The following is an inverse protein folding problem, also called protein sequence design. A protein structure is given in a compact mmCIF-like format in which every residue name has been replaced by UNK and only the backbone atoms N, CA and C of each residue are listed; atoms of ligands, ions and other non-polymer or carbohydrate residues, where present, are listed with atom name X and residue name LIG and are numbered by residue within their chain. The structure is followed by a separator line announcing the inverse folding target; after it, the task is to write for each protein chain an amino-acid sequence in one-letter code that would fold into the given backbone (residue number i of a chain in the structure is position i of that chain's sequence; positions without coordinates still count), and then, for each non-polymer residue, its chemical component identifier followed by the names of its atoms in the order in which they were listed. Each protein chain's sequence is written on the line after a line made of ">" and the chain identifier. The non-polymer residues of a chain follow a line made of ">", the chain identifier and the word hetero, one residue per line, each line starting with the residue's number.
data_IF_424083075028
#
_entry.id   IF_424083075028
#
_cell.length_a   1.000
_cell.length_b   1.000
_cell.length_c   1.000
_cell.angle_alpha   90.00
_cell.angle_beta   90.00
_cell.angle_gamma   90.00
#
_symmetry.space_group_name_H-M   'P 1'
#
loop_
_entity.id
_entity.type
_entity.pdbx_description
1 polymer ?
#
# COMPACT_ATOMS: atom_id res chain seq x y z
N UNK A 1 11.05 -11.73 15.61
CA UNK A 1 10.88 -11.05 14.10
C UNK A 1 11.25 -9.54 13.58
N UNK A 2 12.01 -9.11 12.45
CA UNK A 2 13.00 -7.96 11.95
C UNK A 2 11.20 -7.57 11.16
N UNK A 3 10.68 -6.63 11.93
CA UNK A 3 9.91 -5.70 11.63
C UNK A 3 9.83 -4.64 10.25
N UNK A 4 11.86 -4.31 10.21
CA UNK A 4 11.91 -3.31 9.35
C UNK A 4 11.39 -3.89 7.76
N UNK A 5 11.74 -4.95 7.98
CA UNK A 5 11.34 -6.01 6.62
C UNK A 5 9.62 -5.91 5.99
N UNK A 6 8.89 -5.19 6.81
CA UNK A 6 7.33 -5.38 6.60
C UNK A 6 7.01 -4.22 6.43
N UNK A 7 8.12 -2.92 6.53
CA UNK A 7 7.19 -1.39 6.49
C UNK A 7 7.70 -0.64 5.33
N UNK A 8 6.82 -0.45 4.54
CA UNK A 8 6.70 0.80 3.81
C UNK A 8 6.47 2.08 4.76
N UNK A 9 7.17 2.99 4.89
CA UNK A 9 7.76 3.99 6.04
C UNK A 9 6.84 5.17 5.20
N UNK A 10 5.84 5.68 5.74
CA UNK A 10 4.49 6.30 4.76
C UNK A 10 4.31 7.55 5.24
N UNK A 11 4.37 9.05 4.15
CA UNK A 11 3.86 10.27 4.64
C UNK A 11 3.36 11.14 3.47
N UNK A 12 1.70 10.50 3.50
CA UNK A 12 0.76 11.02 2.46
C UNK A 12 -0.15 12.24 2.41
N UNK A 13 0.15 13.24 3.75
CA UNK A 13 -0.66 14.41 4.18
C UNK A 13 -0.01 15.22 2.90
N UNK A 14 -1.18 15.98 2.96
CA UNK A 14 -1.58 16.88 1.59
C UNK A 14 -0.23 18.47 1.98
N UNK A 15 -0.09 18.50 2.83
CA UNK A 15 1.13 19.34 3.87
C UNK A 15 2.06 18.86 3.54
N UNK A 16 2.85 17.89 3.35
CA UNK A 16 3.89 16.93 3.00
C UNK A 16 5.11 18.47 2.84
N UNK A 17 6.26 18.93 3.19
CA UNK A 17 7.30 19.31 2.76
C UNK A 17 8.46 18.34 2.10
N UNK A 18 9.05 18.93 1.04
CA UNK A 18 10.74 18.29 1.14
C UNK A 18 11.22 17.77 2.23
N UNK A 19 11.57 19.04 2.92
CA UNK A 19 12.27 18.56 4.51
C UNK A 19 11.77 17.21 5.07
N UNK A 20 10.54 17.02 5.08
CA UNK A 20 10.02 15.93 5.74
C UNK A 20 9.95 14.60 4.80
N UNK A 21 9.41 15.01 3.69
CA UNK A 21 9.98 13.42 3.18
C UNK A 21 12.13 13.46 2.99
N UNK A 22 12.55 14.42 2.67
CA UNK A 22 13.50 14.07 2.81
C UNK A 22 14.05 13.25 4.29
N UNK A 23 13.80 13.78 5.35
CA UNK A 23 13.47 12.95 6.77
C UNK A 23 13.15 11.78 6.17
N UNK A 24 11.94 11.33 5.90
CA UNK A 24 11.50 9.80 5.80
C UNK A 24 12.63 9.05 5.28
N UNK A 25 13.01 9.54 4.09
CA UNK A 25 13.76 8.56 3.36
C UNK A 25 15.33 8.46 4.16
N UNK A 26 15.66 9.28 4.63
CA UNK A 26 16.78 9.14 5.70
C UNK A 26 16.63 8.61 7.13
N UNK A 27 15.09 8.32 7.54
CA UNK A 27 14.81 7.26 8.21
C UNK A 27 14.91 5.87 8.16
N UNK A 28 14.26 5.75 6.46
CA UNK A 28 13.93 4.59 5.80
C UNK A 28 15.71 4.11 5.74
N UNK A 29 16.24 4.49 5.23
CA UNK A 29 17.74 3.99 4.88
C UNK A 29 18.07 3.58 6.22
N UNK A 30 18.24 4.70 7.43
CA UNK A 30 18.51 4.63 8.74
C UNK A 30 18.31 2.97 9.18
N UNK A 31 16.95 2.40 9.18
CA UNK A 31 16.30 1.72 9.80
C UNK A 31 16.37 0.32 8.96
N UNK A 32 16.52 0.53 7.15
CA UNK A 32 16.02 -0.77 6.69
C UNK A 32 15.53 -1.14 6.88
N UNK A 33 14.32 0.36 6.56
CA UNK A 33 12.93 -0.01 5.99
C UNK A 33 12.64 -0.65 4.00
N UNK A 34 11.90 -1.09 3.71
CA UNK A 34 11.75 -1.92 2.75
C UNK A 34 11.40 -0.58 1.87
N UNK A 35 10.32 0.71 1.87
CA UNK A 35 10.16 1.41 0.77
C UNK A 35 9.53 2.64 1.85
N UNK A 36 9.50 3.84 0.95
CA UNK A 36 9.01 4.40 1.23
C UNK A 36 8.05 4.47 0.40
N UNK A 37 6.85 5.44 0.88
CA UNK A 37 5.54 5.51 0.05
C UNK A 37 4.85 7.18 0.43
N UNK A 38 5.34 7.98 -0.93
CA UNK A 38 5.24 9.55 -0.62
C UNK A 38 4.11 9.63 -1.86
N UNK A 39 3.94 11.00 -2.06
CA UNK A 39 2.90 11.65 -2.58
C UNK A 39 3.51 11.66 -4.08
N UNK A 40 2.80 11.74 -5.08
CA UNK A 40 3.37 11.52 -6.85
C UNK A 40 4.15 12.82 -6.83
N UNK A 41 3.79 14.13 -6.63
CA UNK A 41 5.00 15.42 -7.12
C UNK A 41 6.45 14.63 -6.53
N UNK A 42 6.49 13.85 -5.68
CA UNK A 42 8.20 14.04 -4.77
C UNK A 42 8.79 12.81 -5.21
N UNK A 43 8.12 11.37 -6.08
CA UNK A 43 8.71 10.52 -6.90
C UNK A 43 10.23 10.40 -7.17
N UNK A 44 10.41 11.36 -8.22
CA UNK A 44 11.51 11.86 -8.87
C UNK A 44 12.50 11.97 -8.01
N UNK A 45 12.33 13.28 -6.70
CA UNK A 45 13.10 13.66 -5.78
C UNK A 45 13.59 12.96 -5.37
N UNK A 46 12.47 11.90 -4.72
CA UNK A 46 12.99 11.03 -3.55
C UNK A 46 13.96 9.93 -4.61
N UNK A 47 13.36 9.18 -5.82
CA UNK A 47 14.32 8.22 -6.69
C UNK A 47 15.88 8.61 -6.38
N UNK A 48 16.33 9.84 -7.29
CA UNK A 48 17.06 10.45 -6.94
C UNK A 48 17.97 10.81 -5.66
N UNK A 49 17.34 11.44 -4.67
CA UNK A 49 18.01 11.06 -3.16
C UNK A 49 18.31 9.32 -2.61
N UNK A 50 17.39 8.88 -2.86
CA UNK A 50 17.57 7.31 -2.65
C UNK A 50 18.42 6.69 -3.37
N UNK A 51 19.42 6.85 -4.46
CA UNK A 51 20.41 6.50 -5.42
C UNK A 51 21.66 5.67 -4.26
N UNK A 52 21.06 4.39 -4.69
CA UNK A 52 22.61 3.73 -4.31
C UNK A 52 21.94 3.19 -2.78
N UNK A 53 20.46 2.93 -2.62
CA UNK A 53 19.90 2.37 -1.42
C UNK A 53 18.99 0.96 -1.91
N UNK A 54 18.79 0.29 -1.11
CA UNK A 54 17.84 -0.78 -1.31
C UNK A 54 16.47 -0.21 -1.13
N UNK A 55 16.59 0.57 -0.65
CA UNK A 55 15.12 1.62 -0.28
C UNK A 55 14.36 1.49 -1.64
N UNK A 56 13.06 1.06 -1.68
CA UNK A 56 12.03 1.02 -2.73
C UNK A 56 11.13 2.24 -2.84
N UNK A 57 11.04 2.79 -3.60
CA UNK A 57 10.17 4.23 -3.49
C UNK A 57 8.54 3.63 -4.21
N UNK A 58 7.67 3.99 -3.96
CA UNK A 58 6.07 3.35 -3.61
C UNK A 58 5.52 5.03 -3.68
N UNK A 59 4.65 4.94 -4.57
CA UNK A 59 3.57 6.17 -4.25
C UNK A 59 2.31 5.69 -4.62
N UNK A 60 1.28 6.63 -4.71
CA UNK A 60 -0.15 6.74 -4.79
C UNK A 60 -1.07 6.76 -5.76
N UNK A 61 -1.42 6.37 -6.64
CA UNK A 61 -2.47 6.41 -7.42
C UNK A 61 -4.09 6.82 -7.27
N UNK A 62 -4.81 7.60 -8.39
CA UNK A 62 -6.55 7.51 -7.72
C UNK A 62 -6.67 8.17 -6.33
N UNK A 63 -5.66 8.95 -5.50
CA UNK A 63 -5.42 8.75 -4.05
C UNK A 63 -6.20 10.15 -3.59
N UNK A 64 -7.24 10.07 -2.83
CA UNK A 64 -7.69 9.07 -1.42
C UNK A 64 -8.49 8.24 -1.98
N UNK A 65 -9.45 8.74 -2.85
CA UNK A 65 -11.10 8.28 -3.12
C UNK A 65 -10.94 7.23 -4.30
N UNK A 66 -10.25 7.46 -5.20
CA UNK A 66 -10.53 5.76 -6.56
C UNK A 66 -11.64 6.19 -7.43
N UNK A 67 -12.21 7.51 -7.32
CA UNK A 67 -13.09 7.64 -8.46
C UNK A 67 -12.83 8.36 -9.59
N UNK A 68 -11.32 8.48 -9.58
CA UNK A 68 -10.82 8.81 -11.14
C UNK A 68 -11.43 8.25 -12.36
N UNK A 69 -11.52 8.76 -13.44
CA UNK A 69 -11.35 7.87 -14.65
C UNK A 69 -10.22 6.89 -14.82
N UNK A 70 -10.61 5.57 -15.45
CA UNK A 70 -9.68 4.85 -15.60
C UNK A 70 -8.74 5.32 -16.51
N UNK A 71 -8.67 6.59 -17.16
CA UNK A 71 -7.74 6.99 -18.16
C UNK A 71 -6.87 7.80 -17.19
N UNK A 72 -7.39 8.56 -16.11
CA UNK A 72 -6.55 9.31 -15.34
C UNK A 72 -5.64 8.57 -14.92
N UNK A 73 -6.28 7.34 -14.03
CA UNK A 73 -5.06 6.85 -13.45
C UNK A 73 -4.03 6.01 -13.87
N UNK A 74 -4.26 5.89 -15.36
CA UNK A 74 -3.39 5.41 -16.26
C UNK A 74 -2.61 6.33 -16.50
N UNK A 75 -2.89 7.40 -16.48
CA UNK A 75 -1.88 9.10 -16.64
C UNK A 75 -0.90 9.09 -15.45
N UNK A 76 -1.72 8.85 -14.28
CA UNK A 76 -0.79 8.74 -13.20
C UNK A 76 0.29 7.86 -12.74
N UNK A 77 0.20 6.70 -13.31
CA UNK A 77 0.58 5.24 -13.56
C UNK A 77 1.50 5.65 -14.23
N UNK A 78 1.61 5.55 -15.44
CA UNK A 78 2.83 6.60 -16.70
C UNK A 78 3.56 7.37 -16.50
N UNK A 79 3.41 8.04 -15.30
CA UNK A 79 3.81 9.61 -14.78
C UNK A 79 4.83 8.97 -13.78
N UNK A 80 4.24 8.14 -12.95
CA UNK A 80 4.57 7.89 -11.52
C UNK A 80 5.67 6.90 -11.65
N UNK A 81 5.83 5.71 -12.89
CA UNK A 81 7.41 5.08 -13.59
C UNK A 81 8.03 5.85 -14.01
N UNK A 82 8.03 7.00 -15.03
CA UNK A 82 8.63 7.93 -15.37
C UNK A 82 9.68 8.34 -14.50
N UNK A 83 8.87 8.91 -13.53
CA UNK A 83 9.95 9.49 -12.21
C UNK A 83 10.69 8.27 -11.89
N UNK A 84 10.17 7.60 -11.55
CA UNK A 84 11.27 6.57 -10.79
C UNK A 84 10.78 5.57 -9.92
N UNK A 85 8.92 5.51 -9.78
CA UNK A 85 8.37 4.67 -8.59
C UNK A 85 8.72 3.30 -9.15
N UNK A 86 8.80 2.41 -7.89
CA UNK A 86 9.07 1.02 -7.81
C UNK A 86 7.91 0.17 -7.75
N UNK A 87 7.09 0.97 -6.99
CA UNK A 87 5.82 0.28 -6.62
C UNK A 87 4.80 1.29 -6.32
N UNK A 88 3.35 0.94 -6.77
CA UNK A 88 2.19 1.45 -7.02
C UNK A 88 0.89 1.45 -6.60
N UNK A 89 0.44 2.19 -5.63
CA UNK A 89 -0.33 1.67 -4.12
C UNK A 89 -2.05 2.94 -4.94
N UNK A 90 -2.50 1.49 -5.78
CA UNK A 90 -3.79 2.54 -6.25
C UNK A 90 -4.71 2.18 -5.49
N UNK A 91 -6.05 3.23 -5.73
CA UNK A 91 -7.14 2.95 -4.92
C UNK A 91 -8.09 2.43 -6.11
N UNK A 92 -8.70 1.84 -5.54
CA UNK A 92 -9.69 1.34 -6.53
C UNK A 92 -10.92 1.93 -6.89
N UNK A 93 -12.00 1.78 -7.71
CA UNK A 93 -13.24 2.73 -7.72
C UNK A 93 -14.27 1.87 -6.75
N UNK A 94 -14.01 2.64 -5.07
CA UNK A 94 -15.04 2.71 -4.39
C UNK A 94 -16.80 2.75 -4.73
N UNK A 95 -16.78 3.78 -5.41
CA UNK A 95 -18.07 4.32 -5.84
C UNK A 95 -18.94 2.97 -6.47
N UNK A 96 -17.81 2.50 -7.69
CA UNK A 96 -18.24 0.96 -8.05
C UNK A 96 -18.77 0.07 -7.72
N UNK A 97 -17.88 -0.25 -6.82
CA UNK A 97 -17.79 -1.13 -5.91
C UNK A 97 -19.61 -1.43 -4.76
N UNK A 98 -19.46 -0.17 -4.64
CA UNK A 98 -20.79 0.44 -3.83
C UNK A 98 -22.61 0.23 -4.76
N UNK A 99 -22.16 0.15 -6.58
CA UNK A 99 -22.96 0.00 -7.07
C UNK A 99 -23.07 -1.00 -7.67
N UNK A 100 -22.25 -2.65 -6.79
CA UNK A 100 -22.00 -3.76 -7.32
C UNK A 100 -21.68 -3.98 -9.24
N UNK A 101 -21.05 -2.02 -9.44
CA UNK A 101 -20.19 -2.39 -10.87
C UNK A 101 -19.13 -3.08 -10.96
N UNK A 102 -19.03 -4.46 -10.90
CA UNK A 102 -18.08 -5.24 -11.15
C UNK A 102 -17.13 -5.52 -12.32
N UNK A 103 -18.16 -5.15 -13.31
CA UNK A 103 -17.60 -5.26 -14.22
C UNK A 103 -16.46 -4.07 -15.16
N UNK A 104 -17.03 -3.03 -14.17
CA UNK A 104 -15.72 -1.61 -13.87
C UNK A 104 -15.06 -2.06 -13.34
N UNK A 105 -15.07 -2.59 -12.21
CA UNK A 105 -13.67 -2.94 -11.36
C UNK A 105 -12.66 -3.98 -12.34
N UNK A 106 -13.15 -4.97 -13.05
CA UNK A 106 -12.91 -6.00 -13.74
C UNK A 106 -11.91 -5.20 -14.79
N UNK A 107 -12.53 -3.93 -15.54
CA UNK A 107 -12.43 -3.29 -16.34
C UNK A 107 -10.78 -2.45 -16.03
N UNK A 108 -11.10 -2.12 -14.93
CA UNK A 108 -10.15 -1.25 -14.25
C UNK A 108 -8.72 -2.00 -14.07
N UNK A 109 -8.75 -2.70 -13.62
CA UNK A 109 -7.41 -3.32 -12.88
C UNK A 109 -7.00 -4.59 -14.06
N UNK A 110 -7.52 -4.84 -15.30
CA UNK A 110 -7.40 -5.52 -16.45
C UNK A 110 -6.39 -4.61 -17.29
N UNK A 111 -6.81 -2.94 -17.73
CA UNK A 111 -6.17 -2.14 -17.97
C UNK A 111 -5.12 -1.88 -17.10
N UNK A 112 -5.42 -1.57 -16.25
CA UNK A 112 -3.85 -0.98 -15.50
C UNK A 112 -2.80 -1.95 -15.66
N UNK A 113 -2.96 -3.80 -15.09
CA UNK A 113 -1.92 -4.67 -14.74
C UNK A 113 -1.44 -4.36 -16.12
N UNK A 114 -2.01 -4.52 -17.49
CA UNK A 114 -1.28 -4.85 -18.75
C UNK A 114 -0.10 -3.79 -19.18
N UNK A 115 -0.20 -2.70 -18.70
CA UNK A 115 0.68 -1.33 -18.31
C UNK A 115 1.33 -1.92 -17.17
N UNK A 116 1.78 -1.94 -15.68
CA UNK A 116 2.33 -1.89 -14.98
C UNK A 116 3.56 -3.40 -15.20
N UNK A 117 2.58 -4.27 -15.43
CA UNK A 117 3.46 -5.76 -15.81
C UNK A 117 4.38 -5.80 -17.16
N UNK A 118 3.96 -4.80 -18.19
CA UNK A 118 4.76 -4.33 -19.14
C UNK A 118 5.98 -3.36 -18.56
N UNK A 119 6.42 -3.17 -17.44
CA UNK A 119 7.25 -1.90 -16.97
C UNK A 119 8.06 -2.78 -15.78
N UNK A 120 7.40 -4.43 -15.49
CA UNK A 120 8.43 -5.16 -14.61
C UNK A 120 7.70 -4.21 -12.79
N UNK A 121 6.79 -3.87 -12.24
CA UNK A 121 6.43 -2.65 -11.95
C UNK A 121 5.58 -3.60 -11.07
N UNK A 122 5.62 -3.22 -9.18
CA UNK A 122 4.59 -3.52 -8.34
C UNK A 122 3.77 -3.00 -8.46
N UNK A 123 2.29 -3.62 -8.28
CA UNK A 123 1.04 -2.89 -8.34
C UNK A 123 -0.04 -3.45 -6.80
N UNK A 124 0.23 -2.10 -6.05
CA UNK A 124 -0.88 -3.13 -4.60
C UNK A 124 -2.01 -1.87 -4.91
N UNK A 125 -3.44 -3.06 -5.21
CA UNK A 125 -4.66 -1.97 -5.19
C UNK A 125 -5.48 -2.07 -3.43
N UNK A 126 -5.59 -0.58 -3.63
CA UNK A 126 -6.41 -0.68 -2.25
C UNK A 126 -7.60 -0.74 -2.76
N UNK A 127 -8.31 -1.67 -1.80
CA UNK A 127 -10.09 -2.04 -1.57
C UNK A 127 -10.43 -1.10 -0.66
N UNK A 128 -9.80 -0.16 0.37
CA UNK A 128 -9.99 0.61 1.44
C UNK A 128 -11.89 -0.26 2.14
N UNK A 129 -11.25 -1.74 2.69
CA UNK A 129 -11.66 -2.26 3.41
C UNK A 129 -12.83 -2.10 4.97
N UNK A 130 -11.96 -0.68 4.84
CA UNK A 130 -12.81 -0.14 6.46
C UNK A 130 -14.19 -0.26 5.58
N UNK A 131 -14.55 0.71 4.58
CA UNK A 131 -15.94 0.47 3.88
C UNK A 131 -17.13 -0.04 3.73
N UNK A 132 -16.33 -1.60 3.06
CA UNK A 132 -16.63 -2.56 2.53
C UNK A 132 -17.06 -3.67 3.34
N UNK A 133 -18.74 -4.46 2.90
CA UNK A 133 -18.82 -5.68 3.42
C UNK A 133 -18.10 -6.73 3.43
N UNK A 134 -17.56 -8.18 4.22
CA UNK A 134 -17.10 -9.23 4.11
C UNK A 134 -17.05 -10.04 2.53
N UNK A 135 -18.77 -9.68 2.05
CA UNK A 135 -18.78 -10.38 0.31
C UNK A 135 -18.43 -9.40 -0.21
N UNK A 136 -18.54 -7.99 -0.03
CA UNK A 136 -17.59 -7.05 -1.15
C UNK A 136 -16.02 -7.34 -0.79
N UNK A 137 -15.27 -7.61 0.13
CA UNK A 137 -13.62 -7.82 0.32
C UNK A 137 -13.56 -9.36 -0.24
N UNK A 138 -14.53 -10.35 -0.50
CA UNK A 138 -14.59 -11.67 -0.70
C UNK A 138 -14.60 -10.92 -2.58
N UNK A 139 -15.46 -11.20 -3.19
CA UNK A 139 -15.49 -10.15 -4.38
C UNK A 139 -14.57 -9.28 -5.03
N UNK A 140 -13.59 -8.93 -4.14
CA UNK A 140 -12.45 -7.81 -4.61
C UNK A 140 -11.42 -8.78 -5.27
N UNK A 141 -11.57 -9.91 -4.05
CA UNK A 141 -10.33 -10.95 -3.88
C UNK A 141 -10.46 -11.71 -4.83
N UNK A 142 -11.84 -12.10 -5.35
CA UNK A 142 -12.01 -13.01 -6.61
C UNK A 142 -11.39 -11.96 -8.19
N UNK A 143 -12.01 -10.86 -7.82
CA UNK A 143 -11.44 -10.38 -9.14
C UNK A 143 -9.76 -9.24 -9.17
N UNK A 144 -9.40 -9.36 -8.06
CA UNK A 144 -7.65 -8.71 -7.98
C UNK A 144 -6.93 -10.03 -8.06
N UNK A 145 -7.32 -11.14 -7.53
CA UNK A 145 -6.77 -12.68 -7.79
C UNK A 145 -6.39 -13.33 -8.90
N UNK A 146 -7.28 -12.73 -9.18
CA UNK A 146 -7.87 -13.54 -10.97
C UNK A 146 -7.06 -12.21 -12.41
N UNK A 147 -6.87 -11.19 -11.92
CA UNK A 147 -6.09 -10.16 -12.70
C UNK A 147 -4.81 -10.35 -12.27
N UNK A 148 -4.12 -11.09 -11.10
CA UNK A 148 -3.06 -11.23 -10.59
C UNK A 148 -2.48 -9.86 -10.23
N UNK A 149 -3.07 -9.48 -9.53
CA UNK A 149 -2.10 -8.20 -9.16
C UNK A 149 -1.03 -8.43 -7.63
N UNK A 150 0.13 -7.80 -7.88
CA UNK A 150 0.98 -8.29 -6.89
C UNK A 150 0.56 -8.35 -5.36
N UNK A 151 -0.13 -6.72 -5.16
CA UNK A 151 -0.96 -7.17 -3.44
C UNK A 151 -2.57 -6.85 -3.60
N UNK A 152 -3.00 -7.02 -2.67
CA UNK A 152 -4.17 -6.06 -2.08
C UNK A 152 -3.89 -5.43 -0.43
N UNK A 153 -4.35 -4.07 -1.00
CA UNK A 153 -4.14 -3.19 0.17
C UNK A 153 -5.24 -2.81 0.95
N UNK A 154 -5.32 -2.99 2.16
CA UNK A 154 -6.56 -2.82 3.18
C UNK A 154 -6.85 -1.22 3.13
N UNK A 155 -6.23 -0.37 3.22
CA UNK A 155 -6.60 1.01 3.43
C UNK A 155 -5.93 2.07 3.03
N UNK A 156 -6.53 3.37 2.33
CA UNK A 156 -5.49 4.32 2.62
C UNK A 156 -5.11 5.16 3.75
N UNK A 157 -5.83 4.83 4.79
CA UNK A 157 -5.33 5.86 6.18
C UNK A 157 -6.44 6.58 6.26
N UNK A 158 -7.46 7.35 5.15
CA UNK A 158 -8.36 8.51 5.09
C UNK A 158 -9.50 8.24 5.35
N UNK A 159 -9.99 7.33 5.52
CA UNK A 159 -11.25 6.36 5.82
C UNK A 159 -10.96 6.42 7.44
N UNK A 160 -12.43 6.14 7.99
CA UNK A 160 -12.66 6.51 9.21
C UNK A 160 -11.94 5.06 9.74
N UNK A 161 -12.12 3.99 9.03
CA UNK A 161 -11.70 2.95 9.89
C UNK A 161 -10.34 2.18 8.62
N UNK A 162 -9.38 2.00 9.11
CA UNK A 162 -7.91 1.77 8.79
C UNK A 162 -7.97 -0.11 8.82
N UNK A 163 -7.06 0.14 9.01
CA UNK A 163 -6.24 -1.72 8.79
C UNK A 163 -7.12 -2.85 10.32
N UNK A 164 -7.38 -3.87 9.97
CA UNK A 164 -8.13 -4.46 10.52
C UNK A 164 -7.68 -6.16 10.92
N UNK A 165 -7.61 -6.83 12.05
CA UNK A 165 -6.98 -8.17 11.70
C UNK A 165 -8.14 -9.50 11.39
N UNK A 166 -9.53 -8.68 11.64
CA UNK A 166 -10.36 -9.41 10.60
C UNK A 166 -10.36 -9.26 9.14
N UNK A 167 -9.88 -8.11 8.56
CA UNK A 167 -9.86 -7.36 6.96
C UNK A 167 -8.87 -8.53 6.57
N UNK A 168 -7.76 -8.56 6.84
CA UNK A 168 -6.68 -8.98 6.63
C UNK A 168 -7.16 -10.64 6.69
N UNK A 169 -7.17 -11.32 7.41
CA UNK A 169 -7.70 -12.92 7.87
C UNK A 169 -8.72 -13.21 6.70
N UNK A 170 -9.79 -12.28 6.63
CA UNK A 170 -10.82 -12.64 5.30
C UNK A 170 -10.06 -12.36 3.88
N UNK A 171 -9.27 -11.12 3.60
CA UNK A 171 -8.91 -11.45 2.11
C UNK A 171 -7.46 -12.52 2.35
N UNK A 172 -7.02 -12.66 3.62
CA UNK A 172 -5.59 -14.08 3.29
C UNK A 172 -6.52 -15.04 2.66
N UNK A 173 -7.76 -15.56 3.26
CA UNK A 173 -8.59 -16.87 3.49
C UNK A 173 -8.95 -16.66 1.72
N UNK A 174 -9.72 -15.75 0.78
CA UNK A 174 -9.99 -16.01 -0.40
C UNK A 174 -8.96 -15.90 -1.47
N UNK A 175 -7.89 -15.61 -1.29
CA UNK A 175 -6.73 -14.71 -2.45
C UNK A 175 -5.61 -16.37 -2.14
N UNK A 176 -5.25 -16.33 -3.43
CA UNK A 176 -3.85 -17.73 -3.32
C UNK A 176 -2.83 -16.87 -2.90
N UNK A 177 -1.86 -17.29 -2.49
CA UNK A 177 -0.42 -17.11 -1.71
C UNK A 177 0.80 -16.00 -2.52
N UNK A 178 0.53 -16.64 -4.25
CA UNK A 178 0.92 -15.55 -5.03
C UNK A 178 0.33 -14.57 -4.74
N UNK A 179 -0.40 -13.81 -4.37
CA UNK A 179 -0.95 -12.35 -4.13
C UNK A 179 -0.72 -12.27 -2.34
N UNK A 180 0.44 -10.73 -2.28
CA UNK A 180 -0.01 -10.59 -1.18
C UNK A 180 -0.45 -9.79 -0.32
N UNK A 181 -0.42 -9.28 0.51
CA UNK A 181 -1.36 -8.25 1.26
C UNK A 181 -0.63 -7.19 2.00
N UNK A 182 -0.94 -6.03 1.46
CA UNK A 182 -0.30 -4.99 2.05
C UNK A 182 -1.38 -4.13 3.66
N UNK A 183 -1.36 -4.44 4.55
CA UNK A 183 -2.06 -3.56 5.99
C UNK A 183 -1.62 -2.27 5.50
N UNK A 184 -2.48 -1.36 6.26
CA UNK A 184 -2.42 0.08 6.22
C UNK A 184 -3.69 0.84 7.08
N UNK A 185 -2.92 1.66 7.61
CA UNK A 185 -4.23 2.94 8.34
C UNK A 185 -4.24 2.87 9.98
N UNK A 186 -4.03 3.24 10.67
CA UNK A 186 -4.26 3.39 11.95
C UNK A 186 -2.93 2.38 12.36
N UNK A 187 -2.56 1.80 12.00
CA UNK A 187 -1.15 1.12 12.93
C UNK A 187 -0.31 1.93 13.73
N UNK A 188 -0.45 1.95 15.18
CA UNK A 188 0.26 2.39 16.09
C UNK A 188 0.58 1.87 17.03
N UNK A 189 0.93 0.78 16.93
CA UNK A 189 1.46 -0.40 17.66
C UNK A 189 2.03 -1.35 17.75
N UNK A 190 2.63 -2.17 18.30
CA UNK A 190 4.07 -3.10 17.67
C UNK A 190 2.99 -4.48 18.06
N UNK A 191 2.42 -4.60 18.99
CA UNK A 191 1.32 -5.20 19.29
C UNK A 191 0.36 -5.73 17.96
N UNK A 192 -0.36 -4.50 17.50
CA UNK A 192 -1.23 -4.49 16.12
C UNK A 192 -0.26 -4.60 15.33
N UNK A 193 0.78 -4.40 14.85
CA UNK A 193 1.17 -4.37 13.78
C UNK A 193 1.74 -6.02 13.30
N UNK A 194 1.84 -6.50 14.94
CA UNK A 194 2.67 -8.31 15.13
C UNK A 194 0.86 -9.02 14.31
N UNK A 195 0.42 -8.46 15.03
CA UNK A 195 -1.27 -9.03 14.83
C UNK A 195 -1.88 -8.96 13.33
N UNK A 196 -1.33 -8.43 12.26
CA UNK A 196 -1.79 -8.26 11.06
C UNK A 196 -0.55 -8.71 10.42
N UNK A 197 0.20 -9.33 10.88
CA UNK A 197 1.70 -9.85 10.02
C UNK A 197 0.87 -11.62 10.31
N UNK A 198 0.49 -11.63 12.01
CA UNK A 198 0.61 -12.97 11.52
C UNK A 198 -0.93 -13.47 11.28
N UNK A 199 -1.60 -12.30 10.98
CA UNK A 199 -3.51 -12.73 10.19
C UNK A 199 -2.45 -12.84 8.58
N UNK A 200 -1.54 -12.62 8.16
CA UNK A 200 -1.63 -12.86 6.87
C UNK A 200 -0.61 -11.64 6.23
N UNK A 201 -0.81 -10.64 6.67
CA UNK A 201 0.06 -9.42 5.96
C UNK A 201 1.45 -9.59 5.83
N UNK A 202 2.02 -9.04 4.07
CA UNK A 202 3.07 -9.41 3.83
C UNK A 202 4.05 -8.09 4.09
N UNK A 203 3.45 -6.87 4.38
CA UNK A 203 4.13 -5.67 4.10
C UNK A 203 2.91 -4.71 5.03
N UNK A 204 3.32 -3.74 5.94
CA UNK A 204 3.07 -2.56 6.27
C UNK A 204 2.94 -1.32 5.92
N UNK A 205 2.10 -0.36 5.93
CA UNK A 205 2.14 0.97 5.30
C UNK A 205 1.98 1.95 6.72
N UNK A 206 2.55 2.26 7.28
CA UNK A 206 2.84 3.18 8.68
C UNK A 206 3.44 4.85 8.36
N UNK A 207 2.85 5.14 9.44
CA UNK A 207 3.52 6.40 9.65
C UNK A 207 4.00 6.47 10.64
N UNK A 208 4.05 5.84 11.53
CA UNK A 208 4.21 5.43 13.06
C UNK A 208 5.63 4.70 13.15
N UNK A 209 6.45 3.88 12.06
CA UNK A 209 7.50 3.14 11.92
C UNK A 209 8.36 3.25 12.81
N UNK A 210 9.42 4.40 13.15
CA UNK A 210 10.50 4.19 13.96
C UNK A 210 9.60 3.47 15.49
N UNK A 211 8.14 4.36 15.99
CA UNK A 211 8.11 3.59 17.34
C UNK A 211 7.47 2.25 17.22
N UNK A 212 7.20 1.58 16.14
CA UNK A 212 6.79 0.58 16.11
C UNK A 212 8.31 -0.30 16.33
N UNK A 213 9.36 -0.34 15.62
CA UNK A 213 10.51 -0.68 15.87
C UNK A 213 11.33 -0.39 17.04
N UNK A 214 10.78 0.75 17.89
CA UNK A 214 11.26 0.69 19.08
C UNK A 214 10.94 -0.03 20.09
N UNK A 215 9.27 -0.12 20.15
CA UNK A 215 8.62 -1.40 20.57
C UNK A 215 9.10 -2.40 20.71
N UNK A 216 9.37 -3.11 19.52
CA UNK A 216 9.67 -4.51 19.28
C UNK A 216 10.87 -4.86 19.82
N UNK A 217 11.63 -3.68 19.71
CA UNK A 217 13.42 -3.64 20.09
C UNK A 217 12.78 -4.31 22.22
N UNK A 218 12.25 -3.12 22.81
CA UNK A 218 11.76 -3.43 24.16
C UNK A 218 11.22 -5.03 25.08
N UNK A 219 10.64 -5.41 23.96
CA UNK A 219 9.79 -6.49 24.13
C UNK A 219 10.52 -7.70 23.66
N UNK A 220 11.78 -7.56 23.38
CA UNK A 220 13.13 -8.34 23.26
C UNK A 220 13.90 -8.10 24.43
N UNK A 221 13.74 -7.08 24.96
CA UNK A 221 14.81 -6.96 26.08
C UNK A 221 13.68 -7.60 27.35
N UNK A 222 12.87 -7.86 27.79
CA UNK A 222 11.43 -8.20 28.60
C UNK A 222 11.30 -9.21 28.36
N UNK A 223 12.52 -10.57 28.58
CA UNK A 223 12.13 -11.81 29.00
C UNK A 223 13.32 -12.14 29.52
#
# INVERSE_FOLDING_TARGET
>A
MKIEQYIDHTLLKPTATWEEIKKLCSEAREYGFVAVCVPPLYVKKVKEFLAGSDVLVSTVIGFPFGYSAIEAKVAEIVLAIVDGADELDMVANISAMKNNDWTFIANEINTVMSIVKSKGKVLKVIIESGVLTDEEIIKCCDIYGAAGVDYVKTSTGYAEKGASVHAVKLIRAHLADSVKIKASGGIKSFSFARGLIHAGANRLGCSSSIKLVEESHEQKIGI
#
